data_IF_921568980737
#
_entry.id   IF_921568980737
#
_cell.length_a   1.000
_cell.length_b   1.000
_cell.length_c   1.000
_cell.angle_alpha   90.00
_cell.angle_beta   90.00
_cell.angle_gamma   90.00
#
_symmetry.space_group_name_H-M   'P 1'
#
loop_
_entity.id
_entity.type
_entity.pdbx_description
1 polymer ?
#
# COMPACT_ATOMS: atom_id res chain seq x y z
N UNK A 1 2.25 8.66 8.29
CA UNK A 1 2.93 7.62 8.78
C UNK A 1 4.19 7.90 8.07
N UNK A 2 5.44 6.90 8.93
CA UNK A 2 6.65 7.19 8.75
C UNK A 2 7.35 5.99 8.25
N UNK A 3 7.61 5.71 7.92
CA UNK A 3 8.65 4.17 7.19
C UNK A 3 9.05 3.60 8.13
N UNK A 4 10.08 3.69 9.06
CA UNK A 4 10.41 3.16 10.35
C UNK A 4 9.30 2.89 11.27
N UNK A 5 8.31 2.97 11.17
CA UNK A 5 7.25 2.41 12.21
C UNK A 5 7.11 0.68 12.15
N UNK A 6 7.21 0.36 13.28
CA UNK A 6 7.50 -1.31 13.89
C UNK A 6 6.08 -1.29 13.51
N UNK A 7 4.83 -1.06 13.33
CA UNK A 7 3.36 -1.54 12.80
C UNK A 7 3.32 -1.77 11.17
N UNK A 8 4.03 -1.01 10.57
CA UNK A 8 4.16 -1.61 8.65
C UNK A 8 4.70 -2.86 8.44
N UNK A 9 5.75 -4.01 9.77
CA UNK A 9 6.12 -4.91 9.79
C UNK A 9 5.05 -5.65 9.87
N UNK A 10 3.83 -5.41 10.36
CA UNK A 10 2.51 -6.60 10.61
C UNK A 10 1.97 -6.12 9.89
N UNK A 11 1.67 -4.92 9.10
CA UNK A 11 0.57 -4.98 8.27
C UNK A 11 0.62 -5.87 7.15
N UNK A 12 -0.85 -6.39 6.68
CA UNK A 12 -0.86 -7.32 5.95
C UNK A 12 -1.84 -6.77 4.80
N UNK A 13 -2.07 -7.12 3.63
CA UNK A 13 -3.22 -7.32 2.62
C UNK A 13 -4.22 -8.00 3.16
N UNK A 14 -5.68 -7.04 3.14
CA UNK A 14 -7.23 -7.69 3.46
C UNK A 14 -6.99 -8.79 2.70
N UNK A 15 -6.81 -9.29 1.82
CA UNK A 15 -6.67 -10.45 0.44
C UNK A 15 -5.75 -11.34 0.06
N UNK A 16 -4.59 -10.93 0.48
CA UNK A 16 -3.33 -11.76 0.37
C UNK A 16 -2.77 -12.31 1.32
N UNK A 17 -2.95 -11.28 2.11
CA UNK A 17 -2.15 -11.63 3.21
C UNK A 17 -0.90 -11.67 3.59
N UNK A 18 -0.46 -11.02 2.57
CA UNK A 18 1.21 -10.64 2.28
C UNK A 18 1.62 -9.20 2.18
N UNK A 19 2.65 -8.64 2.55
CA UNK A 19 3.15 -7.72 3.21
C UNK A 19 3.04 -6.24 2.41
N UNK A 20 2.90 -5.09 2.87
CA UNK A 20 2.16 -3.76 2.18
C UNK A 20 3.34 -2.96 2.24
N UNK A 21 3.86 -1.65 0.86
CA UNK A 21 4.69 -0.88 1.07
C UNK A 21 4.25 0.43 1.40
N UNK A 22 4.77 0.96 2.13
CA UNK A 22 4.19 2.56 2.64
C UNK A 22 4.38 3.40 1.46
N UNK A 23 4.09 4.07 0.58
CA UNK A 23 4.05 5.06 -0.39
C UNK A 23 3.96 6.60 0.52
N UNK A 24 5.18 7.57 0.81
CA UNK A 24 5.04 8.79 2.49
C UNK A 24 3.96 9.27 1.31
N UNK A 25 4.70 10.03 0.17
CA UNK A 25 4.19 10.76 -0.81
C UNK A 25 2.47 10.77 -0.85
N UNK A 26 2.19 9.60 -1.09
CA UNK A 26 0.41 9.36 -0.97
C UNK A 26 0.07 8.71 0.02
N UNK A 27 0.31 9.12 1.34
CA UNK A 27 -0.35 8.13 2.42
C UNK A 27 -1.23 7.21 1.99
N UNK A 28 -0.46 6.14 1.60
CA UNK A 28 -0.89 4.99 0.75
C UNK A 28 0.03 3.69 0.96
N UNK A 29 -0.78 2.31 1.31
CA UNK A 29 -0.26 1.18 0.71
C UNK A 29 -0.02 0.66 0.12
N UNK A 30 0.66 0.47 -0.74
CA UNK A 30 0.67 -0.29 -1.35
C UNK A 30 1.17 -1.75 -1.86
N UNK A 31 0.25 -2.87 -2.48
CA UNK A 31 0.54 -4.20 -2.65
C UNK A 31 0.80 -4.48 -4.39
N UNK A 32 2.27 -4.78 -4.75
CA UNK A 32 2.67 -5.01 -5.97
C UNK A 32 2.18 -6.33 -6.56
N UNK A 33 1.59 -7.00 -5.95
CA UNK A 33 1.10 -8.30 -6.15
C UNK A 33 -0.08 -8.53 -6.67
N UNK A 34 -0.78 -7.51 -6.34
CA UNK A 34 -2.68 -7.22 -6.51
C UNK A 34 -2.69 -6.18 -7.08
N UNK A 35 -1.54 -5.31 -7.36
CA UNK A 35 -1.25 -4.21 -8.23
C UNK A 35 -2.61 -2.92 -7.28
N UNK A 36 -2.76 -3.42 -6.19
CA UNK A 36 -3.39 -2.84 -5.20
C UNK A 36 -3.67 -1.92 -4.74
N UNK A 37 -3.87 -0.73 -4.23
CA UNK A 37 -3.29 0.36 -2.82
C UNK A 37 -4.37 0.41 -2.23
N UNK A 38 -4.01 0.93 -0.80
CA UNK A 38 -4.96 1.06 0.16
C UNK A 38 -5.40 2.93 0.99
N UNK A 39 -5.46 3.59 0.88
CA UNK A 39 -5.14 5.12 1.77
C UNK A 39 -5.08 4.84 3.09
N UNK A 40 -4.67 5.78 3.47
CA UNK A 40 -4.47 5.94 4.49
C UNK A 40 -5.06 7.61 5.04
N UNK A 41 -6.21 7.48 5.97
CA UNK A 41 -7.04 8.66 6.00
C UNK A 41 -6.83 8.73 7.48
N UNK A 42 -6.52 10.08 8.02
CA UNK A 42 -6.00 10.65 9.17
C UNK A 42 -5.67 10.20 10.32
N UNK A 43 -4.25 9.30 9.42
CA UNK A 43 -3.22 8.47 10.00
C UNK A 43 -3.54 6.93 9.95
N UNK A 44 -4.49 6.58 9.49
CA UNK A 44 -5.98 5.40 9.92
C UNK A 44 -5.31 4.42 8.20
N UNK A 45 -4.70 3.17 8.37
CA UNK A 45 -4.62 2.69 7.42
C UNK A 45 -6.46 1.53 7.16
N UNK A 46 -6.99 2.49 5.72
CA UNK A 46 -7.68 1.29 5.32
C UNK A 46 -7.82 0.31 4.91
N UNK A 47 -7.60 -0.98 5.71
CA UNK A 47 -7.44 -1.99 4.76
C UNK A 47 -8.80 -3.11 4.86
N UNK A 48 -9.73 -2.34 4.58
CA UNK A 48 -10.79 -3.14 3.87
C UNK A 48 -10.98 -4.01 2.41
N UNK A 49 -11.27 -5.06 2.34
CA UNK A 49 -11.43 -5.56 1.03
C UNK A 49 -11.66 -4.78 0.06
N UNK A 50 -13.19 -3.19 0.48
CA UNK A 50 -13.68 -2.75 -0.38
C UNK A 50 -12.84 -1.38 -0.48
N UNK A 51 -11.97 -0.96 0.57
CA UNK A 51 -11.40 0.21 0.25
C UNK A 51 -9.77 -0.12 -0.87
N UNK A 52 -9.84 -0.87 -1.06
CA UNK A 52 -8.59 -1.31 -1.99
C UNK A 52 -8.95 -0.40 -3.61
N UNK A 53 -8.04 -0.38 -4.08
CA UNK A 53 -8.08 0.52 -5.65
C UNK A 53 -7.35 -0.05 -6.20
N UNK A 54 -7.60 -0.19 -7.75
CA UNK A 54 -6.89 -0.79 -8.62
C UNK A 54 -5.80 0.26 -9.12
N UNK A 55 -4.38 -0.35 -9.45
CA UNK A 55 -3.46 0.51 -9.69
C UNK A 55 -3.32 0.34 -11.11
N UNK A 56 -3.73 1.26 -11.94
CA UNK A 56 -3.55 0.89 -13.53
C UNK A 56 -2.02 0.48 -14.07
N UNK A 57 -1.53 -0.40 -15.27
CA UNK A 57 -0.64 -0.54 -15.41
C UNK A 57 0.70 0.58 -15.37
N UNK A 58 0.36 1.48 -16.09
CA UNK A 58 1.71 2.70 -16.49
C UNK A 58 1.61 3.22 -15.06
N UNK A 59 1.15 2.91 -14.04
CA UNK A 59 1.52 3.66 -12.77
C UNK A 59 1.85 2.20 -11.72
N UNK A 60 1.51 1.77 -12.38
CA UNK A 60 1.85 0.17 -11.83
C UNK A 60 3.55 -0.22 -11.42
N UNK A 61 4.27 0.61 -13.07
CA UNK A 61 5.25 0.37 -13.62
C UNK A 61 6.19 1.40 -12.77
N UNK A 62 5.38 2.34 -12.81
CA UNK A 62 6.00 4.07 -12.14
C UNK A 62 6.40 3.56 -10.64
N UNK A 63 5.44 3.28 -9.91
CA UNK A 63 5.60 2.52 -8.16
C UNK A 63 6.85 1.58 -8.41
N UNK A 64 6.89 0.25 -9.25
CA UNK A 64 7.96 -0.43 -8.90
C UNK A 64 9.03 0.62 -9.34
N UNK A 65 9.45 1.33 -10.13
CA UNK A 65 10.65 1.64 -10.11
C UNK A 65 10.77 2.94 -8.94
N UNK A 66 10.32 3.18 -8.22
CA UNK A 66 10.35 3.84 -6.95
C UNK A 66 10.99 2.67 -5.42
N UNK A 67 10.52 1.83 -5.39
CA UNK A 67 10.50 0.84 -4.45
C UNK A 67 11.78 0.38 -4.77
N UNK A 68 13.06 0.62 -5.76
CA UNK A 68 13.66 -0.30 -6.04
C UNK A 68 14.85 0.56 -5.92
#
# INVERSE_FOLDING_TARGET
>A
MNPDDPLLKILACPLDKGPLTLLPLEDTLYNPRLRRRYPIVDGIPQLLPSSGEQVPEAEHHRLLNQLN
#
